data_IF_922574014859
#
_entry.id   IF_922574014859
#
_cell.length_a   1.000
_cell.length_b   1.000
_cell.length_c   1.000
_cell.angle_alpha   90.00
_cell.angle_beta   90.00
_cell.angle_gamma   90.00
#
_symmetry.space_group_name_H-M   'P 1'
#
loop_
_entity.id
_entity.type
_entity.pdbx_description
1 polymer ?
#
# COMPACT_ATOMS: atom_id res chain seq x y z
N UNK A 1 -15.63 -4.06 14.65
CA UNK A 1 -15.52 -3.86 15.82
C UNK A 1 -15.48 -3.00 16.57
N UNK A 2 -17.12 -2.71 17.66
CA UNK A 2 -16.97 -1.69 18.18
C UNK A 2 -15.87 -2.04 19.18
N UNK A 3 -15.12 -0.39 19.51
CA UNK A 3 -14.10 -0.07 20.40
C UNK A 3 -14.64 0.33 21.75
N UNK A 4 -15.14 -0.06 23.15
CA UNK A 4 -15.24 0.42 24.07
C UNK A 4 -14.00 0.79 24.99
N UNK A 5 -14.12 1.80 25.10
CA UNK A 5 -12.50 2.77 25.80
C UNK A 5 -13.09 3.03 27.39
N UNK A 6 -13.70 2.42 27.51
CA UNK A 6 -13.63 1.87 29.22
C UNK A 6 -13.49 0.49 29.78
N UNK A 7 -13.09 -0.60 28.71
CA UNK A 7 -12.39 -1.59 29.29
C UNK A 7 -11.45 -1.77 29.87
N UNK A 8 -10.84 -1.90 30.35
CA UNK A 8 -9.47 -2.72 30.65
C UNK A 8 -8.82 -3.50 29.78
N UNK A 9 -8.08 -2.64 28.92
CA UNK A 9 -7.59 -3.39 28.01
C UNK A 9 -6.33 -4.85 28.23
N UNK A 10 -6.28 -6.43 28.30
CA UNK A 10 -5.52 -7.01 28.41
C UNK A 10 -4.44 -6.45 28.25
N UNK A 11 -3.24 -6.75 28.50
CA UNK A 11 -1.60 -6.50 28.21
C UNK A 11 -1.59 -7.13 27.38
N UNK A 12 -1.02 -7.02 25.70
CA UNK A 12 -0.64 -7.69 24.98
C UNK A 12 1.25 -7.80 24.79
N UNK A 13 1.63 -8.86 24.38
CA UNK A 13 3.08 -8.60 24.03
C UNK A 13 3.19 -7.67 23.17
N UNK A 14 4.10 -6.84 23.02
CA UNK A 14 4.84 -5.77 21.91
C UNK A 14 5.97 -6.78 21.56
N UNK A 15 6.56 -5.99 19.75
CA UNK A 15 7.24 -7.00 18.94
C UNK A 15 7.91 -5.72 18.06
N UNK A 16 9.12 -5.49 18.27
CA UNK A 16 9.59 -4.59 16.54
C UNK A 16 9.01 -4.91 15.57
N UNK A 17 8.77 -3.51 14.64
CA UNK A 17 8.17 -3.33 13.69
C UNK A 17 9.43 -3.16 12.43
N UNK A 18 10.26 -3.42 12.24
CA UNK A 18 11.65 -2.73 11.75
C UNK A 18 10.91 -2.72 10.26
N UNK A 19 11.61 -1.94 9.38
CA UNK A 19 11.39 -1.25 7.59
C UNK A 19 12.12 -2.32 7.35
N UNK A 20 11.37 -3.08 6.10
CA UNK A 20 11.80 -3.98 4.93
C UNK A 20 12.98 -3.47 3.82
N UNK A 21 13.96 -4.54 4.04
CA UNK A 21 15.35 -4.00 3.70
C UNK A 21 15.35 -4.97 1.66
N UNK A 22 14.97 -6.01 2.01
CA UNK A 22 14.60 -6.66 0.88
C UNK A 22 14.16 -8.31 1.24
N UNK A 23 13.31 -8.63 -0.36
CA UNK A 23 12.74 -9.70 0.17
C UNK A 23 14.00 -11.38 -0.29
N UNK A 24 14.14 -11.66 0.60
CA UNK A 24 15.15 -12.85 0.39
C UNK A 24 15.00 -13.83 -1.12
N UNK A 25 13.80 -14.40 -0.89
CA UNK A 25 13.30 -15.01 -2.43
C UNK A 25 13.13 -14.44 -3.47
N UNK A 26 13.34 -12.81 -4.10
CA UNK A 26 13.40 -12.23 -4.71
C UNK A 26 13.30 -12.50 -6.30
N UNK A 27 14.33 -12.76 -6.48
CA UNK A 27 14.92 -13.51 -7.40
C UNK A 27 13.95 -14.68 -8.26
N UNK A 28 13.50 -15.74 -7.44
CA UNK A 28 12.66 -16.98 -7.89
C UNK A 28 11.34 -16.57 -7.94
N UNK A 29 10.32 -15.27 -7.03
CA UNK A 29 9.60 -14.75 -7.00
C UNK A 29 9.37 -14.17 -8.67
N UNK A 30 10.24 -13.15 -9.08
CA UNK A 30 10.53 -12.19 -10.26
C UNK A 30 10.50 -13.44 -11.39
N UNK A 31 11.34 -14.59 -11.20
CA UNK A 31 11.27 -15.68 -12.58
C UNK A 31 9.42 -16.64 -13.09
N UNK A 32 9.16 -16.68 -11.57
CA UNK A 32 7.71 -17.46 -11.08
C UNK A 32 6.77 -16.13 -12.43
N UNK A 33 7.08 -14.71 -11.70
CA UNK A 33 5.87 -13.99 -12.78
C UNK A 33 6.62 -13.77 -13.90
N UNK A 34 7.89 -13.63 -14.24
CA UNK A 34 8.39 -13.61 -15.68
C UNK A 34 7.86 -14.79 -16.44
N UNK A 35 7.55 -15.87 -16.12
CA UNK A 35 6.77 -16.86 -16.63
C UNK A 35 5.22 -16.85 -16.27
N UNK A 36 4.58 -15.88 -16.17
CA UNK A 36 3.15 -16.04 -16.63
C UNK A 36 2.63 -16.53 -15.14
N UNK A 37 3.15 -16.98 -13.93
CA UNK A 37 2.81 -17.49 -13.11
C UNK A 37 2.23 -16.56 -11.82
N UNK A 38 0.76 -16.93 -11.35
CA UNK A 38 0.18 -16.43 -10.53
C UNK A 38 0.89 -16.83 -9.04
N UNK A 39 1.71 -15.77 -8.67
CA UNK A 39 2.68 -16.25 -7.54
C UNK A 39 2.01 -15.46 -6.27
N UNK A 40 1.85 -15.50 -4.82
CA UNK A 40 1.60 -15.26 -3.82
C UNK A 40 2.61 -15.84 -2.78
N UNK A 41 3.54 -14.44 -2.35
CA UNK A 41 4.25 -14.09 -1.92
C UNK A 41 4.45 -13.28 -0.83
N UNK A 42 5.44 -13.03 0.16
CA UNK A 42 5.75 -12.04 1.29
C UNK A 42 4.27 -12.17 2.38
N UNK A 43 3.63 -13.30 2.43
CA UNK A 43 2.33 -13.05 3.22
C UNK A 43 2.57 -12.95 4.90
N UNK A 44 1.78 -11.64 5.29
CA UNK A 44 1.78 -11.33 6.60
C UNK A 44 3.33 -10.43 6.48
N UNK A 45 3.72 -9.87 5.33
CA UNK A 45 5.09 -9.02 5.25
C UNK A 45 6.23 -10.06 5.29
N UNK A 46 6.17 -11.19 5.17
CA UNK A 46 6.95 -12.03 5.28
C UNK A 46 7.64 -12.71 6.17
N UNK A 47 8.93 -13.59 6.81
CA UNK A 47 8.93 -13.74 7.78
C UNK A 47 10.74 -12.77 8.21
N UNK A 48 10.84 -12.06 9.47
CA UNK A 48 11.55 -11.19 9.71
C UNK A 48 12.63 -12.15 10.12
N UNK A 49 14.21 -12.05 8.79
CA UNK A 49 15.28 -12.14 9.17
C UNK A 49 16.40 -11.25 9.06
N UNK A 50 17.80 -11.49 9.92
CA UNK A 50 18.75 -10.69 9.82
C UNK A 50 19.68 -11.48 9.27
N UNK A 51 20.54 -10.64 8.68
CA UNK A 51 22.50 -11.18 8.25
C UNK A 51 22.96 -10.90 9.38
N UNK A 52 23.92 -11.99 9.62
CA UNK A 52 24.49 -12.27 10.71
C UNK A 52 25.85 -13.38 10.58
N UNK A 53 27.03 -12.52 10.11
CA UNK A 53 28.04 -13.15 9.73
C UNK A 53 27.88 -14.21 8.12
N UNK A 54 27.04 -13.56 7.25
CA UNK A 54 26.87 -14.35 6.00
C UNK A 54 25.37 -15.24 6.40
N UNK A 55 25.23 -15.33 7.09
CA UNK A 55 24.34 -16.80 7.54
C UNK A 55 22.54 -15.38 7.91
N UNK A 56 21.63 -16.06 7.49
CA UNK A 56 19.91 -15.84 7.62
C UNK A 56 19.42 -16.22 9.22
N UNK A 57 19.09 -15.36 9.90
CA UNK A 57 18.57 -15.89 11.26
C UNK A 57 17.20 -14.86 11.52
N UNK A 58 15.98 -16.11 11.54
CA UNK A 58 14.91 -15.19 12.31
C UNK A 58 15.06 -14.71 13.17
N UNK A 59 14.12 -13.74 13.18
CA UNK A 59 13.87 -12.34 14.81
C UNK A 59 12.24 -12.46 15.30
N UNK A 60 11.98 -12.61 16.35
CA UNK A 60 10.57 -11.94 16.26
C UNK A 60 10.27 -10.51 16.57
N UNK A 61 10.07 -10.19 15.41
CA UNK A 61 9.75 -8.98 15.14
C UNK A 61 8.48 -9.39 13.87
N UNK A 62 7.81 -8.05 13.49
CA UNK A 62 6.55 -8.37 12.54
C UNK A 62 6.88 -7.15 11.41
N UNK A 63 6.80 -7.34 10.17
CA UNK A 63 7.34 -6.57 9.10
C UNK A 63 5.53 -6.18 8.77
N UNK A 64 5.53 -5.04 8.64
CA UNK A 64 4.14 -4.50 8.13
C UNK A 64 4.32 -4.65 6.43
N UNK A 65 2.85 -5.35 6.30
CA UNK A 65 2.24 -5.87 4.88
C UNK A 65 2.42 -5.29 4.25
N UNK A 66 2.02 -3.89 4.13
CA UNK A 66 2.19 -2.68 3.33
C UNK A 66 3.40 -2.16 2.57
N UNK A 67 4.34 -1.82 3.42
CA UNK A 67 5.86 -1.88 3.36
C UNK A 67 6.50 -2.91 2.53
N UNK A 68 6.38 -3.98 2.67
CA UNK A 68 6.91 -5.59 2.30
C UNK A 68 5.97 -5.16 0.97
N UNK A 69 5.04 -5.36 0.79
CA UNK A 69 4.27 -5.09 -0.54
C UNK A 69 4.81 -4.23 -1.76
N UNK A 70 5.21 -3.34 -0.71
CA UNK A 70 6.09 -1.94 -2.11
C UNK A 70 7.48 -2.85 -2.14
N UNK A 71 8.12 -3.43 -1.62
CA UNK A 71 9.53 -4.31 -1.85
C UNK A 71 9.37 -5.33 -2.47
N UNK A 72 8.19 -6.12 -2.92
CA UNK A 72 7.88 -7.05 -3.62
C UNK A 72 7.58 -6.74 -5.25
N UNK A 73 6.58 -5.29 -4.92
CA UNK A 73 6.72 -4.81 -6.19
C UNK A 73 7.45 -4.34 -6.93
N UNK A 74 8.10 -3.37 -5.89
CA UNK A 74 10.28 -3.12 -6.62
C UNK A 74 10.80 -4.32 -7.68
N UNK A 75 11.01 -5.71 -6.55
CA UNK A 75 11.37 -6.98 -7.03
C UNK A 75 10.56 -7.54 -8.38
N UNK A 76 9.42 -7.56 -8.38
CA UNK A 76 8.97 -7.89 -9.71
C UNK A 76 8.55 -6.49 -10.92
N UNK A 77 8.93 -5.44 -10.86
CA UNK A 77 9.29 -4.83 -11.45
C UNK A 77 7.69 -4.08 -11.65
N UNK A 78 6.89 -3.95 -11.33
CA UNK A 78 5.20 -4.02 -11.25
C UNK A 78 5.27 -2.53 -11.60
N UNK A 79 4.50 -2.37 -12.74
CA UNK A 79 3.55 -0.94 -13.20
C UNK A 79 2.72 -0.22 -11.90
N UNK A 80 1.91 -1.34 -11.24
CA UNK A 80 0.65 -0.76 -10.46
C UNK A 80 1.21 -1.39 -8.79
N UNK A 81 0.96 -0.53 -8.29
CA UNK A 81 0.62 -0.89 -6.60
C UNK A 81 -0.45 -0.71 -6.40
N UNK A 82 -1.67 -2.21 -5.57
CA UNK A 82 -2.57 -2.07 -5.55
C UNK A 82 -2.70 -2.45 -4.10
N UNK A 83 -2.94 -1.41 -2.61
CA UNK A 83 -3.55 -2.15 -1.63
C UNK A 83 -4.94 -1.96 -1.33
N UNK A 84 -5.38 -3.29 -0.98
CA UNK A 84 -6.58 -3.58 -0.75
C UNK A 84 -7.08 -3.16 0.77
N UNK A 85 -7.79 -2.49 1.20
CA UNK A 85 -8.33 -2.13 2.88
C UNK A 85 -10.31 -2.51 2.78
N UNK A 86 -10.56 -1.91 3.97
CA UNK A 86 -11.76 -1.97 4.51
C UNK A 86 -12.62 -0.26 4.17
N UNK A 87 -11.88 0.42 3.36
CA UNK A 87 -12.26 1.86 3.39
C UNK A 87 -12.43 1.52 1.58
N UNK A 88 -12.90 2.52 0.95
CA UNK A 88 -13.03 2.97 -0.15
C UNK A 88 -12.04 4.13 -0.99
N UNK A 89 -11.63 4.86 0.45
CA UNK A 89 -10.94 6.01 -0.18
C UNK A 89 -10.17 6.72 0.87
N UNK A 90 -9.10 6.70 0.72
CA UNK A 90 -8.34 7.54 1.35
C UNK A 90 -8.64 8.95 1.99
N UNK A 91 -8.87 9.53 3.08
CA UNK A 91 -9.32 10.68 3.61
C UNK A 91 -8.92 11.73 4.73
N UNK A 92 -9.14 12.77 4.38
CA UNK A 92 -8.19 14.25 5.08
C UNK A 92 -9.21 13.97 5.89
N UNK A 93 -8.65 15.11 6.76
CA UNK A 93 -9.54 15.00 8.29
C UNK A 93 -10.20 14.21 8.54
N UNK A 94 -9.74 12.68 9.11
CA UNK A 94 -10.29 11.76 9.02
C UNK A 94 -11.31 11.54 10.21
N UNK A 95 -12.34 11.61 10.37
CA UNK A 95 -13.15 11.48 12.02
C UNK A 95 -13.69 13.09 12.19
N UNK A 96 -13.33 13.87 11.56
CA UNK A 96 -13.99 15.67 11.39
C UNK A 96 -15.05 15.99 10.80
N UNK A 97 -15.67 16.96 10.72
CA UNK A 97 -16.23 17.73 10.23
C UNK A 97 -16.72 17.97 8.65
N UNK A 98 -15.16 18.48 9.22
CA UNK A 98 -14.58 18.78 7.46
C UNK A 98 -13.38 17.19 6.73
N UNK A 99 -13.77 16.28 6.88
CA UNK A 99 -13.74 14.99 6.29
C UNK A 99 -13.95 15.28 4.88
N UNK A 100 -12.94 14.79 3.93
CA UNK A 100 -13.18 14.57 2.47
C UNK A 100 -12.25 13.86 2.14
N UNK A 101 -13.24 13.15 0.77
CA UNK A 101 -12.35 11.86 0.34
C UNK A 101 -10.89 11.81 -0.18
N UNK A 102 -9.83 11.65 -0.86
CA UNK A 102 -9.76 11.66 -1.84
C UNK A 102 -9.38 10.95 -2.94
N UNK A 103 -9.40 11.50 -4.00
CA UNK A 103 -9.96 10.79 -5.51
C UNK A 103 -8.39 10.48 -6.05
N UNK A 104 -7.65 11.46 -6.02
CA UNK A 104 -6.35 11.49 -6.87
C UNK A 104 -5.35 12.72 -6.39
N UNK A 105 -4.45 12.03 -5.58
CA UNK A 105 -3.56 13.19 -5.71
C UNK A 105 -2.50 12.55 -5.74
N UNK A 106 -0.95 13.63 -5.97
CA UNK A 106 0.64 13.25 -6.15
C UNK A 106 1.15 13.03 -4.92
N UNK A 107 2.22 12.44 -5.42
CA UNK A 107 3.35 11.99 -4.24
C UNK A 107 4.21 13.14 -3.35
N UNK A 108 3.79 14.22 -4.24
CA UNK A 108 4.60 15.52 -3.27
C UNK A 108 3.11 15.72 -2.20
N UNK A 109 1.66 15.69 -3.02
CA UNK A 109 0.20 15.90 -2.18
C UNK A 109 0.43 15.19 -0.67
N UNK A 110 0.56 13.70 -1.28
CA UNK A 110 0.72 12.73 -0.02
C UNK A 110 1.49 12.95 0.56
N UNK A 111 2.66 13.16 0.43
CA UNK A 111 3.97 13.50 1.48
C UNK A 111 3.73 14.61 2.33
N UNK A 112 2.72 15.86 1.65
CA UNK A 112 2.64 16.99 2.37
C UNK A 112 1.26 16.65 3.63
N UNK A 113 0.38 16.25 3.19
CA UNK A 113 -0.79 15.37 3.90
C UNK A 113 0.23 14.90 5.28
N UNK A 114 0.99 13.15 4.80
CA UNK A 114 1.92 12.95 5.79
C UNK A 114 2.10 14.02 7.08
N UNK A 115 2.92 14.62 6.31
CA UNK A 115 3.46 15.63 7.27
C UNK A 115 2.39 16.54 8.24
N UNK A 116 1.07 16.57 7.19
CA UNK A 116 0.19 17.62 8.08
C UNK A 116 -0.48 16.31 9.08
N UNK A 117 -0.38 15.29 9.21
CA UNK A 117 -0.93 14.02 10.11
C UNK A 117 -2.10 13.62 9.51
N UNK A 118 -2.56 13.74 8.40
CA UNK A 118 -3.54 13.25 8.01
C UNK A 118 -4.11 11.57 7.66
N UNK A 119 -3.24 10.81 7.99
CA UNK A 119 -2.63 9.30 8.10
C UNK A 119 -2.44 9.05 9.30
N UNK A 120 -2.92 8.44 9.90
CA UNK A 120 -3.07 7.36 11.35
C UNK A 120 -1.62 6.33 11.21
N UNK A 121 -0.69 6.40 11.92
CA UNK A 121 0.32 5.32 12.05
C UNK A 121 0.69 3.95 11.68
N UNK A 122 -0.96 3.49 12.80
CA UNK A 122 -1.53 2.29 12.74
C UNK A 122 -2.36 1.96 11.56
N UNK A 123 -2.42 2.68 10.79
CA UNK A 123 -3.58 2.26 9.72
C UNK A 123 -3.17 2.98 8.05
N UNK A 124 -3.88 3.89 7.81
CA UNK A 124 -3.64 4.20 7.05
C UNK A 124 -2.21 4.86 6.76
N UNK A 125 -1.39 5.56 7.49
CA UNK A 125 -0.09 6.05 7.31
C UNK A 125 1.11 5.33 6.72
N UNK A 126 0.56 3.84 7.45
CA UNK A 126 2.18 2.75 6.40
C UNK A 126 1.37 2.25 5.01
N UNK A 127 0.03 2.71 4.55
CA UNK A 127 0.21 2.59 3.07
C UNK A 127 0.32 3.21 2.51
N UNK A 128 -0.27 4.95 2.42
CA UNK A 128 0.18 6.02 1.95
C UNK A 128 1.52 5.63 1.86
N UNK A 129 2.65 5.20 2.94
CA UNK A 129 3.96 5.58 2.40
C UNK A 129 4.72 4.51 1.44
N UNK A 130 3.78 3.60 2.03
CA UNK A 130 3.53 2.42 1.24
C UNK A 130 3.99 2.74 -0.57
N UNK A 131 2.69 3.26 -0.96
CA UNK A 131 2.50 3.47 -2.15
C UNK A 131 3.57 4.94 -2.72
N UNK A 132 4.01 6.13 -1.41
CA UNK A 132 4.64 6.65 -1.98
C UNK A 132 6.32 6.28 -2.00
N UNK A 133 6.73 5.52 -1.45
CA UNK A 133 7.97 4.58 -1.69
C UNK A 133 8.03 3.63 -3.09
N UNK A 134 7.11 3.58 -3.69
CA UNK A 134 7.03 2.64 -4.59
C UNK A 134 6.81 3.62 -5.84
N UNK A 135 6.24 4.57 -5.85
CA UNK A 135 6.19 5.21 -6.63
C UNK A 135 7.54 6.46 -6.94
N UNK A 136 8.06 6.53 -5.90
CA UNK A 136 9.90 7.40 -5.93
C UNK A 136 10.72 6.49 -6.59
N UNK A 137 10.55 5.02 -6.07
CA UNK A 137 11.63 4.07 -7.19
C UNK A 137 11.28 4.25 -8.07
N UNK A 138 10.03 3.90 -8.87
CA UNK A 138 9.82 4.55 -10.00
C UNK A 138 8.26 3.72 -11.00
N UNK A 139 7.40 3.19 -10.20
CA UNK A 139 6.29 2.68 -10.44
C UNK A 139 5.71 3.76 -11.14
N UNK A 140 4.83 3.07 -12.04
CA UNK A 140 3.40 4.57 -12.32
C UNK A 140 2.79 4.95 -11.68
N UNK A 141 2.08 3.97 -11.16
CA UNK A 141 1.04 4.53 -10.28
C UNK A 141 0.51 3.58 -9.01
N UNK A 142 0.34 3.64 -7.98
CA UNK A 142 -0.51 3.31 -6.70
C UNK A 142 -1.71 3.41 -6.05
N UNK A 143 -2.39 2.87 -5.99
CA UNK A 143 -3.74 2.72 -5.67
C UNK A 143 -4.44 2.43 -4.41
N UNK A 144 -5.14 3.05 -3.71
CA UNK A 144 -5.56 2.21 -2.35
C UNK A 144 -7.03 1.75 -2.32
N UNK A 145 -7.48 0.98 -2.57
CA UNK A 145 -9.27 0.79 -2.53
C UNK A 145 -9.67 -0.30 -1.73
N UNK A 146 -10.94 -0.56 -1.53
CA UNK A 146 -11.72 -1.26 -0.93
C UNK A 146 -11.78 -2.68 -1.34
N UNK A 147 -11.75 -3.90 -0.97
CA UNK A 147 -11.32 -5.16 -1.45
C UNK A 147 -13.13 -5.54 -2.13
N UNK A 148 -13.82 -4.48 -1.94
CA UNK A 148 -15.01 -4.87 -2.94
C UNK A 148 -15.42 -4.08 -3.96
N UNK A 149 -14.09 -3.48 -4.28
CA UNK A 149 -14.36 -1.97 -5.15
C UNK A 149 -12.64 -2.57 -5.81
N UNK A 150 -12.09 -3.67 -6.08
CA UNK A 150 -10.70 -4.04 -6.54
C UNK A 150 -10.47 -3.89 -8.11
N UNK A 151 -11.83 -4.67 -8.83
CA UNK A 151 -11.86 -4.54 -10.10
C UNK A 151 -11.66 -3.03 -10.61
N UNK A 152 -12.80 -2.71 -10.39
CA UNK A 152 -13.36 -1.11 -10.55
C UNK A 152 -11.85 -0.46 -10.06
N UNK A 153 -11.36 -0.36 -9.15
CA UNK A 153 -9.53 0.17 -9.07
C UNK A 153 -8.93 -0.28 -9.86
N UNK A 154 -8.87 -1.09 -10.44
CA UNK A 154 -7.29 -1.55 -11.51
C UNK A 154 -8.29 -0.68 -12.60
N UNK A 155 -9.33 -0.51 -12.82
CA UNK A 155 -9.69 -0.40 -14.27
C UNK A 155 -10.04 1.48 -14.20
N UNK A 156 -9.51 2.05 -12.79
CA UNK A 156 -9.56 3.17 -12.89
C UNK A 156 -10.41 4.06 -12.32
N UNK A 157 -11.75 2.98 -11.70
CA UNK A 157 -13.24 4.01 -11.54
C UNK A 157 -13.55 3.70 -10.05
N UNK A 158 -12.31 3.64 -9.23
CA UNK A 158 -12.82 3.38 -7.95
C UNK A 158 -11.40 3.60 -7.13
N UNK A 159 -11.64 3.84 -5.62
CA UNK A 159 -10.51 4.07 -4.80
C UNK A 159 -10.09 5.48 -4.67
N UNK A 160 -8.48 5.52 -4.48
CA UNK A 160 -7.93 6.71 -4.09
C UNK A 160 -6.28 6.08 -5.16
N UNK A 161 -6.07 7.41 -6.45
CA UNK A 161 -5.15 7.01 -6.84
C UNK A 161 -4.08 8.25 -6.29
N UNK A 162 -2.90 7.82 -6.68
CA UNK A 162 -1.52 8.36 -6.47
C UNK A 162 -0.85 8.43 -7.51
N UNK A 163 -0.12 9.26 -8.04
CA UNK A 163 0.75 9.52 -9.07
C UNK A 163 1.93 10.26 -8.83
N UNK A 164 3.08 10.49 -10.22
CA UNK A 164 4.02 10.87 -9.36
C UNK A 164 5.01 12.44 -9.60
N UNK A 165 3.89 12.73 -11.10
CA UNK A 165 3.99 14.45 -11.09
C UNK A 165 2.69 15.27 -11.13
N UNK A 166 2.01 14.37 -12.52
CA UNK A 166 0.52 14.86 -12.60
C UNK A 166 -0.80 13.57 -12.61
N UNK A 167 -1.99 14.51 -12.44
CA UNK A 167 -2.65 13.92 -12.56
C UNK A 167 -3.07 13.63 -14.34
N UNK A 168 -3.53 12.06 -14.45
CA UNK A 168 -3.89 12.11 -15.63
C UNK A 168 -5.30 13.06 -15.92
N UNK A 169 -4.91 13.60 -16.95
CA UNK A 169 -6.20 14.50 -17.76
C UNK A 169 -7.31 13.39 -17.30
N UNK A 170 -8.40 13.64 -17.44
CA UNK A 170 -9.83 12.48 -17.76
C UNK A 170 -9.84 13.03 -18.97
N UNK A 171 -9.55 12.03 -20.01
CA UNK A 171 -10.50 11.55 -21.58
C UNK A 171 -11.61 10.99 -20.81
N UNK A 172 -12.69 12.22 -21.29
CA UNK A 172 -14.02 12.08 -21.67
C UNK A 172 -14.18 11.30 -22.66
N UNK A 173 -14.38 9.45 -22.46
CA UNK A 173 -14.60 8.90 -23.59
C UNK A 173 -16.09 9.55 -23.57
N UNK A 174 -16.46 9.87 -24.74
CA UNK A 174 -17.89 9.80 -25.15
C UNK A 174 -17.83 9.01 -26.30
N UNK A 175 -18.69 7.80 -25.60
CA UNK A 175 -19.31 6.26 -26.29
C UNK A 175 -19.60 7.34 -27.71
N UNK A 176 -19.33 7.76 -28.51
CA UNK A 176 -19.80 7.38 -29.82
C UNK A 176 -20.82 6.01 -30.18
N UNK A 177 -21.85 6.34 -29.87
CA UNK A 177 -23.15 5.06 -29.94
C UNK A 177 -23.67 5.72 -31.64
N UNK A 178 -22.84 5.04 -32.79
CA UNK A 178 -23.08 4.82 -33.72
C UNK A 178 -23.79 3.53 -33.92
N UNK A 179 -25.53 3.08 -34.39
CA UNK A 179 -25.81 2.23 -34.88
C UNK A 179 -25.71 2.12 -36.19
#
# INVERSE_FOLDING_TARGET
KKVDPAREKPYRRVVPSPDPITIVEGEAIRRMVEAGIIVIASGGGGIPVVRDDGELRGVEAVIDKDLAGERLAEVVEADVLLVLTDVRKVKLNYGKPNEVDIDRMTVEEAKRYMREGHFLPGSMGPKVLACIRFLEWGGDEARIASLEEAVDAIEGEAGTHIFRSEKPRVLSYTASTTL
#
